data_IF_126803884457
#
_entry.id   IF_126803884457
#
_cell.length_a   1.000
_cell.length_b   1.000
_cell.length_c   1.000
_cell.angle_alpha   90.00
_cell.angle_beta   90.00
_cell.angle_gamma   90.00
#
_symmetry.space_group_name_H-M   'P 1'
#
loop_
_entity.id
_entity.type
_entity.pdbx_description
1 polymer ?
#
# COMPACT_ATOMS: atom_id res chain seq x y z
N UNK A 1 0.11 1.36 2.26
CA UNK A 1 -1.04 0.45 2.87
C UNK A 1 -1.57 -0.50 1.56
N UNK A 2 -0.71 -1.58 1.11
CA UNK A 2 -1.07 -2.25 0.28
C UNK A 2 -1.53 -4.42 0.31
N UNK A 3 -1.74 -4.37 1.60
CA UNK A 3 -2.79 -5.29 2.12
C UNK A 3 -4.60 -4.47 1.08
N UNK A 4 -5.19 -6.26 1.09
CA UNK A 4 -6.15 -6.60 -0.32
C UNK A 4 -7.46 -5.57 0.75
N UNK A 5 -7.04 -5.62 1.77
CA UNK A 5 -8.07 -5.23 2.37
C UNK A 5 -8.07 -3.41 2.93
N UNK A 6 -8.85 -2.83 2.56
CA UNK A 6 -9.10 -1.23 3.18
C UNK A 6 -8.57 -1.17 4.67
N UNK A 7 -7.50 -0.05 5.56
CA UNK A 7 -6.77 -0.24 6.04
C UNK A 7 -8.16 1.31 7.02
N UNK A 8 -8.90 0.62 6.86
CA UNK A 8 -10.01 1.65 7.94
C UNK A 8 -10.06 2.35 8.98
N UNK A 9 -8.98 1.76 10.19
CA UNK A 9 -8.29 2.27 11.15
C UNK A 9 -7.26 3.01 10.86
N UNK A 10 -6.64 2.84 10.05
CA UNK A 10 -5.80 3.69 9.63
C UNK A 10 -6.15 5.43 9.63
N UNK A 11 -6.94 4.93 8.19
CA UNK A 11 -7.33 5.75 7.86
C UNK A 11 -8.61 6.83 8.72
N UNK A 12 -9.15 6.04 9.29
CA UNK A 12 -10.22 7.09 10.68
C UNK A 12 -9.22 7.98 11.63
N UNK A 13 -8.17 7.22 12.49
CA UNK A 13 -7.50 7.87 12.78
C UNK A 13 -6.71 9.32 12.44
N UNK A 14 -6.01 9.35 11.00
CA UNK A 14 -5.66 10.05 10.22
C UNK A 14 -6.85 11.06 9.48
N UNK A 15 -8.14 11.18 9.72
CA UNK A 15 -8.19 11.33 8.87
C UNK A 15 -8.80 12.82 8.87
N UNK A 16 -8.24 13.29 9.72
CA UNK A 16 -8.78 15.05 9.50
C UNK A 16 -7.25 15.36 10.16
N UNK A 17 -5.97 14.93 10.33
CA UNK A 17 -4.79 15.04 10.11
C UNK A 17 -3.92 15.10 8.93
N UNK A 18 -3.32 16.80 8.54
CA UNK A 18 -2.75 16.91 7.27
C UNK A 18 -1.24 16.74 7.37
N UNK A 19 -0.82 16.33 8.55
CA UNK A 19 0.72 15.21 8.84
C UNK A 19 1.14 13.95 8.78
N UNK A 20 -0.03 13.07 8.18
CA UNK A 20 -0.05 11.76 7.74
C UNK A 20 -0.79 11.96 6.28
N UNK A 21 -0.13 11.23 5.48
CA UNK A 21 -0.21 11.08 4.15
C UNK A 21 -0.85 9.37 3.97
N UNK A 22 -2.17 9.26 4.03
CA UNK A 22 -2.71 7.82 3.95
C UNK A 22 -3.27 7.39 2.79
N UNK A 23 -2.29 5.96 2.08
CA UNK A 23 -2.76 5.89 0.78
C UNK A 23 -2.99 4.35 0.91
N UNK A 24 -4.31 3.68 -0.25
CA UNK A 24 -4.30 2.53 0.27
C UNK A 24 -4.37 1.85 -1.46
N UNK A 25 -4.26 0.90 -1.69
CA UNK A 25 -4.53 -0.07 -2.54
C UNK A 25 -5.72 -1.35 -2.40
N UNK A 26 -7.05 -1.09 -3.07
CA UNK A 26 -7.58 -2.47 -2.17
C UNK A 26 -8.66 -3.04 -2.95
N UNK A 27 -9.07 -4.35 -2.67
CA UNK A 27 -10.49 -4.70 -3.30
C UNK A 27 -11.46 -3.57 -3.10
N UNK A 28 -12.68 -4.06 -4.08
CA UNK A 28 -13.59 -3.19 -3.72
C UNK A 28 -14.78 -3.91 -4.83
N UNK A 29 -15.85 -4.17 -4.36
CA UNK A 29 -16.22 -4.41 -3.09
C UNK A 29 -15.57 -5.43 -2.14
N UNK A 30 -14.89 -4.94 -0.92
CA UNK A 30 -14.95 -5.93 -0.51
C UNK A 30 -15.03 -5.50 1.21
N UNK A 31 -14.37 -6.53 2.46
CA UNK A 31 -13.77 -6.12 3.40
C UNK A 31 -13.26 -5.28 3.87
N UNK A 32 -13.44 -3.81 4.32
CA UNK A 32 -14.29 -3.72 5.52
C UNK A 32 -15.95 -2.98 4.55
N UNK A 33 -15.58 -2.67 3.59
CA UNK A 33 -16.58 -2.32 2.82
C UNK A 33 -16.77 -0.66 3.14
N UNK A 34 -15.41 -0.12 3.10
CA UNK A 34 -15.02 1.55 3.26
C UNK A 34 -14.00 1.22 2.33
N UNK A 35 -13.28 2.89 2.14
CA UNK A 35 -12.72 3.34 1.15
C UNK A 35 -12.72 3.72 0.11
N UNK A 36 -13.92 4.21 -0.21
CA UNK A 36 -14.15 4.85 -1.44
C UNK A 36 -13.12 5.74 -1.99
N UNK A 37 -12.86 5.90 -3.40
CA UNK A 37 -11.94 6.83 -4.05
C UNK A 37 -13.09 8.51 -3.49
N UNK A 38 -13.76 8.46 -3.63
CA UNK A 38 -14.18 9.91 -2.99
C UNK A 38 -14.00 10.19 -1.47
N UNK A 39 -12.97 9.52 -0.61
CA UNK A 39 -13.00 9.76 0.90
C UNK A 39 -11.29 10.10 0.78
N UNK A 40 -11.27 11.08 0.88
CA UNK A 40 -10.07 12.30 0.57
C UNK A 40 -9.89 13.29 1.91
N UNK A 41 -10.47 12.62 2.92
CA UNK A 41 -10.08 13.22 4.20
C UNK A 41 -10.93 14.20 4.37
N UNK A 42 -11.21 15.03 6.12
CA UNK A 42 -12.04 16.00 6.40
C UNK A 42 -11.52 17.26 6.71
N UNK A 43 -11.96 18.13 7.18
CA UNK A 43 -10.91 19.55 7.85
C UNK A 43 -9.34 19.85 7.08
N UNK A 44 -8.71 19.91 7.82
CA UNK A 44 -7.00 20.06 7.71
C UNK A 44 -6.57 18.74 7.05
N UNK A 45 -7.43 17.55 7.41
CA UNK A 45 -6.83 16.43 6.61
C UNK A 45 -7.34 16.48 4.93
N UNK A 46 -7.78 17.20 4.60
CA UNK A 46 -8.78 17.21 2.96
C UNK A 46 -7.75 17.19 2.37
N UNK A 47 -7.58 15.82 1.30
CA UNK A 47 -6.82 16.08 0.23
C UNK A 47 -5.01 14.91 0.96
N UNK A 48 -5.05 14.07 2.04
CA UNK A 48 -3.77 13.88 2.68
C UNK A 48 -4.62 12.28 3.19
N UNK A 49 -6.36 12.30 2.70
CA UNK A 49 -5.96 10.32 2.19
C UNK A 49 -6.60 10.07 0.80
N UNK A 50 -6.15 9.35 0.03
CA UNK A 50 -6.22 8.59 -0.99
C UNK A 50 -6.62 7.21 -0.93
N UNK A 51 -7.17 6.96 -1.71
CA UNK A 51 -7.44 5.42 -1.41
C UNK A 51 -7.66 5.20 -2.98
N UNK A 52 -7.56 4.07 -3.54
CA UNK A 52 -7.71 3.31 -4.69
C UNK A 52 -8.20 1.98 -4.64
N UNK A 53 -9.54 1.75 -4.89
CA UNK A 53 -10.05 0.66 -4.67
C UNK A 53 -10.14 0.41 -6.19
N UNK A 54 -10.10 -1.38 -6.37
CA UNK A 54 -9.79 -1.86 -7.35
C UNK A 54 -10.41 -3.29 -7.45
N UNK A 55 -11.29 -3.66 -8.43
CA UNK A 55 -12.31 -4.89 -8.94
C UNK A 55 -10.99 -6.40 -8.75
N UNK A 56 -11.76 -6.74 -8.07
CA UNK A 56 -11.63 -8.54 -8.25
C UNK A 56 -10.94 -8.80 -9.13
N UNK A 57 -9.84 -9.60 -9.39
CA UNK A 57 -9.09 -10.05 -10.64
C UNK A 57 -7.85 -8.89 -11.09
N UNK A 58 -7.73 -7.44 -10.60
CA UNK A 58 -7.13 -6.44 -10.71
C UNK A 58 -5.67 -7.40 -10.04
N UNK A 59 -4.03 -6.79 -10.80
CA UNK A 59 -3.18 -7.23 -10.98
C UNK A 59 -2.61 -6.11 -10.86
N UNK A 60 -1.49 -6.22 -11.50
CA UNK A 60 -0.14 -5.25 -11.45
C UNK A 60 -0.09 -3.91 -12.63
N UNK A 61 -0.92 -3.98 -13.48
CA UNK A 61 -1.39 -2.92 -13.91
C UNK A 61 -2.40 -1.70 -12.65
N UNK A 62 -3.15 -2.25 -12.61
CA UNK A 62 -4.09 -1.57 -11.50
C UNK A 62 -3.09 -1.06 -10.05
N UNK A 63 -3.16 -2.09 -9.79
CA UNK A 63 -2.11 -1.76 -8.46
C UNK A 63 -0.94 -0.90 -8.46
N UNK A 64 -0.14 -1.92 -9.11
CA UNK A 64 1.41 -1.44 -9.18
C UNK A 64 1.40 0.22 -9.87
N UNK A 65 0.43 0.22 -10.91
CA UNK A 65 0.43 1.45 -11.66
C UNK A 65 -0.75 2.11 -10.58
N UNK A 66 -1.24 2.09 -9.64
CA UNK A 66 -1.96 3.02 -8.41
C UNK A 66 -0.81 4.03 -8.03
N UNK A 67 0.29 3.57 -7.86
CA UNK A 67 1.68 3.51 -7.15
C UNK A 67 2.33 4.35 -7.69
N UNK A 68 2.70 4.28 -8.85
CA UNK A 68 3.45 4.89 -10.09
C UNK A 68 2.61 6.54 -10.55
N UNK A 69 1.02 6.54 -10.53
CA UNK A 69 0.17 7.51 -11.03
C UNK A 69 -0.52 7.97 -10.14
N UNK A 70 -0.57 7.99 -9.09
CA UNK A 70 -1.48 8.36 -8.25
C UNK A 70 -0.18 8.73 -6.92
N UNK A 71 0.16 8.03 -6.20
CA UNK A 71 0.87 7.97 -5.11
C UNK A 71 2.04 8.78 -5.19
N UNK A 72 3.37 8.57 -6.05
CA UNK A 72 4.18 9.09 -6.28
C UNK A 72 4.17 10.38 -6.80
N UNK A 73 2.75 11.12 -7.63
CA UNK A 73 2.94 12.79 -7.76
C UNK A 73 2.07 13.42 -6.21
N UNK A 74 1.52 12.31 -5.55
CA UNK A 74 1.53 13.10 -4.31
C UNK A 74 2.47 13.11 -3.58
N UNK A 75 3.40 12.07 -3.37
CA UNK A 75 4.49 12.30 -2.04
C UNK A 75 5.61 13.25 -2.90
N UNK A 76 5.29 13.69 -4.11
CA UNK A 76 6.53 14.81 -4.32
C UNK A 76 5.57 16.31 -3.96
N UNK A 77 4.71 15.93 -3.48
CA UNK A 77 3.85 17.40 -3.13
C UNK A 77 4.08 17.66 -1.75
N UNK A 78 3.56 16.26 -0.86
CA UNK A 78 3.64 15.87 0.38
C UNK A 78 5.15 16.15 1.04
N UNK A 79 6.06 15.48 0.03
CA UNK A 79 7.50 15.06 1.12
C UNK A 79 7.65 14.72 2.29
N UNK A 80 7.08 12.96 2.60
CA UNK A 80 7.55 12.35 4.05
C UNK A 80 8.74 12.66 4.29
N UNK A 81 8.96 12.73 5.51
CA UNK A 81 10.11 12.42 6.78
C UNK A 81 9.92 11.24 7.13
N UNK A 82 9.21 10.15 7.04
CA UNK A 82 9.05 8.73 7.36
C UNK A 82 7.97 8.27 6.65
N UNK A 83 8.45 6.86 6.47
CA UNK A 83 7.41 5.94 5.75
C UNK A 83 7.32 5.11 6.39
N UNK A 84 6.13 4.21 6.39
CA UNK A 84 5.47 3.13 6.68
C UNK A 84 4.61 2.82 5.80
N UNK A 85 4.81 1.05 5.88
CA UNK A 85 4.00 0.19 4.90
C UNK A 85 3.46 -0.53 5.62
N UNK A 86 2.34 -0.96 5.23
CA UNK A 86 1.02 -1.80 6.17
C UNK A 86 1.33 -2.65 4.60
N UNK A 87 1.65 -3.89 5.26
CA UNK A 87 2.28 -4.43 4.27
C UNK A 87 1.50 -6.09 4.03
N UNK A 88 0.32 -6.21 3.46
CA UNK A 88 -0.51 -7.19 3.34
C UNK A 88 0.37 -7.94 2.12
N UNK A 89 -0.02 -9.39 2.05
CA UNK A 89 0.26 -10.01 0.82
C UNK A 89 -0.65 -10.79 0.60
N UNK A 90 -1.80 -10.49 1.04
CA UNK A 90 -3.46 -11.19 0.62
C UNK A 90 -3.83 -10.83 -0.70
N UNK A 91 -2.79 -9.15 -1.58
CA UNK A 91 -3.25 -9.65 -2.92
C UNK A 91 -2.34 -10.05 -3.93
N UNK A 92 -2.03 -11.34 -3.61
CA UNK A 92 -1.20 -12.40 -3.77
C UNK A 92 -2.15 -12.91 -4.83
N UNK A 93 -1.58 -13.73 -6.02
CA UNK A 93 -2.33 -14.55 -6.86
C UNK A 93 -2.21 -16.02 -6.15
N UNK A 94 -3.54 -16.94 -5.96
CA UNK A 94 -3.21 -18.16 -5.02
C UNK A 94 -3.61 -17.88 -3.75
N UNK A 95 -4.07 -16.71 -2.92
CA UNK A 95 -4.71 -16.18 -2.03
C UNK A 95 -5.90 -17.04 -1.55
N UNK A 96 -6.14 -17.82 -0.73
CA UNK A 96 -7.79 -18.15 -0.49
C UNK A 96 -8.81 -16.74 -0.15
N UNK A 97 -8.34 -15.99 0.38
CA UNK A 97 -9.37 -14.71 0.88
C UNK A 97 -9.23 -13.87 -0.42
N UNK A 98 -8.09 -13.58 -1.05
CA UNK A 98 -7.94 -11.91 -1.91
C UNK A 98 -8.09 -12.72 -3.23
N UNK A 99 -8.74 -11.94 -3.99
CA UNK A 99 -8.69 -12.20 -5.62
C UNK A 99 -8.11 -11.21 -6.33
N UNK A 100 -7.24 -10.49 -5.84
CA UNK A 100 -5.98 -10.07 -7.03
C UNK A 100 -4.87 -10.91 -7.56
N UNK A 101 -4.46 -10.62 -8.22
CA UNK A 101 -3.53 -11.61 -9.06
C UNK A 101 -2.33 -10.93 -9.05
N UNK A 102 -1.47 -9.82 -7.82
CA UNK A 102 -0.03 -9.93 -7.71
C UNK A 102 0.93 -11.05 -7.73
N UNK A 103 2.31 -10.91 -8.36
CA UNK A 103 3.15 -12.15 -8.47
C UNK A 103 4.07 -11.57 -6.91
N UNK A 104 5.15 -12.44 -7.08
CA UNK A 104 6.15 -12.19 -6.03
C UNK A 104 7.32 -10.80 -6.31
N UNK A 105 7.07 -10.88 -8.09
CA UNK A 105 8.07 -9.60 -8.73
C UNK A 105 7.19 -8.33 -8.25
N UNK A 106 5.89 -8.44 -8.26
CA UNK A 106 5.17 -6.97 -8.10
C UNK A 106 5.11 -6.49 -6.63
N UNK A 107 5.58 -7.61 -5.53
CA UNK A 107 5.75 -6.70 -4.46
C UNK A 107 7.25 -6.54 -4.61
N UNK A 108 7.80 -6.90 -5.08
CA UNK A 108 9.94 -6.48 -5.09
C UNK A 108 9.29 -4.83 -5.70
N UNK A 109 8.72 -4.75 -6.94
CA UNK A 109 8.31 -3.45 -7.89
C UNK A 109 7.29 -2.58 -6.20
N UNK A 110 7.00 -2.99 -5.93
CA UNK A 110 6.00 -1.89 -4.57
C UNK A 110 7.23 -1.48 -3.35
N UNK A 111 8.07 -2.42 -3.33
CA UNK A 111 8.95 -2.75 -2.38
C UNK A 111 9.70 -1.03 -3.15
N UNK A 112 10.24 -1.39 -4.19
CA UNK A 112 11.02 -0.20 -4.91
C UNK A 112 10.25 1.04 -4.95
N UNK A 113 9.42 1.39 -4.99
CA UNK A 113 8.39 2.28 -5.08
C UNK A 113 8.55 2.97 -3.84
N UNK A 114 8.11 2.27 -3.02
CA UNK A 114 8.00 2.90 -1.54
C UNK A 114 9.26 3.60 -0.87
N UNK A 115 10.62 2.29 -0.75
CA UNK A 115 11.84 2.80 -0.68
C UNK A 115 12.24 3.78 -1.65
N UNK A 116 12.32 4.23 -2.48
CA UNK A 116 12.38 4.94 -3.69
C UNK A 116 11.88 6.81 -3.06
N UNK A 117 10.52 6.53 -2.50
CA UNK A 117 9.98 7.93 -1.61
C UNK A 117 10.75 8.00 -0.12
N UNK A 118 11.02 6.94 0.32
CA UNK A 118 11.64 6.77 1.58
C UNK A 118 12.88 8.01 1.19
N UNK A 119 13.83 7.33 0.16
CA UNK A 119 15.10 7.57 0.07
C UNK A 119 14.93 9.21 -0.33
N UNK A 120 14.38 9.33 -1.10
CA UNK A 120 14.09 10.89 -1.86
C UNK A 120 13.77 11.85 -1.01
N UNK A 121 12.83 11.50 0.26
CA UNK A 121 11.76 12.71 1.06
C UNK A 121 12.49 12.19 2.66
N UNK A 122 12.86 11.19 2.53
CA UNK A 122 12.88 10.56 4.60
C UNK A 122 13.88 10.56 4.95
N UNK A 123 15.22 10.47 4.24
CA UNK A 123 16.94 9.95 4.15
C UNK A 123 16.71 8.37 4.80
N UNK A 124 16.01 7.77 3.80
CA UNK A 124 15.87 6.36 4.10
C UNK A 124 15.22 5.62 4.89
N UNK A 125 14.32 6.60 6.01
CA UNK A 125 13.53 6.14 7.50
C UNK A 125 12.18 5.20 6.43
N UNK A 126 12.23 4.48 6.76
CA UNK A 126 11.25 3.28 6.59
C UNK A 126 10.85 2.27 7.95
N UNK A 127 10.06 1.58 7.67
CA UNK A 127 9.40 0.55 8.35
C UNK A 127 8.29 -0.56 7.77
N UNK A 128 8.15 -1.20 7.67
CA UNK A 128 7.07 -2.30 7.33
C UNK A 128 6.83 -3.13 8.55
N UNK A 129 5.16 -3.09 8.33
CA UNK A 129 4.64 -4.34 9.24
C UNK A 129 3.97 -5.02 8.52
N UNK A 130 3.84 -5.98 8.72
CA UNK A 130 3.48 -7.24 8.10
C UNK A 130 1.66 -7.25 8.66
N UNK A 131 0.79 -7.39 7.53
CA UNK A 131 -0.27 -7.97 7.49
C UNK A 131 -0.93 -9.10 7.12
N UNK A 132 -1.60 -8.64 6.18
CA UNK A 132 -2.46 -10.31 5.59
C UNK A 132 -1.76 -11.14 5.03
N UNK A 133 -1.90 -12.15 4.66
CA UNK A 133 -1.43 -13.01 3.40
C UNK A 133 -1.87 -14.40 4.65
N UNK A 134 -2.66 -15.32 3.52
CA UNK A 134 -3.35 -16.49 3.65
C UNK A 134 -3.13 -17.48 3.23
N UNK A 135 -2.13 -17.71 2.24
CA UNK A 135 -1.75 -19.08 1.60
C UNK A 135 -0.07 -18.69 2.38
N UNK A 136 0.13 -19.53 2.86
CA UNK A 136 1.17 -19.51 3.86
C UNK A 136 2.38 -19.60 3.17
N UNK A 137 2.07 -20.31 1.98
CA UNK A 137 3.97 -21.05 0.87
C UNK A 137 3.61 -19.45 0.30
N UNK A 138 2.58 -18.85 -0.48
CA UNK A 138 2.92 -17.38 -1.56
C UNK A 138 2.82 -16.70 -0.08
N UNK A 139 2.83 -16.36 1.01
CA UNK A 139 3.51 -15.41 1.94
C UNK A 139 4.68 -15.77 2.23
N UNK A 140 5.46 -16.57 2.52
CA UNK A 140 6.88 -16.93 3.15
C UNK A 140 7.10 -16.48 1.57
N UNK A 141 6.93 -16.69 0.64
CA UNK A 141 7.76 -16.15 -1.13
C UNK A 141 7.46 -14.73 -1.26
N UNK A 142 6.00 -14.05 -0.63
CA UNK A 142 6.53 -12.74 -1.45
C UNK A 142 7.07 -11.94 -0.20
N UNK A 143 6.86 -12.00 0.82
CA UNK A 143 7.46 -11.63 2.58
C UNK A 143 9.40 -11.75 2.28
N UNK A 144 9.18 -13.04 2.11
CA UNK A 144 10.92 -13.50 1.78
C UNK A 144 11.59 -12.41 0.70
N UNK A 145 10.58 -12.29 -0.54
CA UNK A 145 11.24 -11.00 -1.45
C UNK A 145 11.31 -9.94 -1.29
N UNK A 146 10.22 -9.48 -0.45
CA UNK A 146 9.99 -7.92 -0.01
C UNK A 146 11.30 -8.22 0.84
N UNK A 147 11.82 -8.49 1.75
CA UNK A 147 12.36 -7.99 3.05
C UNK A 147 13.81 -8.75 2.31
N UNK A 148 14.01 -9.08 1.40
CA UNK A 148 15.64 -9.38 0.51
C UNK A 148 15.87 -8.02 -0.02
N UNK A 149 14.49 -7.66 -0.67
CA UNK A 149 15.06 -6.38 -1.37
C UNK A 149 14.85 -5.30 -0.72
N UNK A 150 14.11 -4.77 0.36
CA UNK A 150 14.76 -4.11 1.67
C UNK A 150 16.03 -4.21 2.15
N UNK A 151 16.82 -5.45 2.23
CA UNK A 151 18.05 -5.71 3.03
C UNK A 151 19.01 -5.12 2.34
N UNK A 152 18.81 -5.13 0.64
CA UNK A 152 19.69 -5.10 -0.55
C UNK A 152 20.03 -3.80 -0.64
N UNK A 153 19.85 -2.99 0.85
CA UNK A 153 19.59 -1.25 0.28
C UNK A 153 20.47 -0.75 0.95
N UNK A 154 21.37 -1.58 1.90
CA UNK A 154 22.38 -1.46 2.42
C UNK A 154 23.72 -1.17 1.60
#
# INVERSE_FOLDING_TARGET
>A
DWDIHHGNGTQEIFYSDPTVFYFSTHQWPFYPGTGMASDIGIGEGKGFTLNCPHASGSGRTEIVGAFKERLLPAMKRFKPEFVMISAGFDARTGDPIGECALTDRDFVDLTDLVTGIADQYAGGRLVSALEGGYDLRGLASAVGAHVKRLASRG
#
